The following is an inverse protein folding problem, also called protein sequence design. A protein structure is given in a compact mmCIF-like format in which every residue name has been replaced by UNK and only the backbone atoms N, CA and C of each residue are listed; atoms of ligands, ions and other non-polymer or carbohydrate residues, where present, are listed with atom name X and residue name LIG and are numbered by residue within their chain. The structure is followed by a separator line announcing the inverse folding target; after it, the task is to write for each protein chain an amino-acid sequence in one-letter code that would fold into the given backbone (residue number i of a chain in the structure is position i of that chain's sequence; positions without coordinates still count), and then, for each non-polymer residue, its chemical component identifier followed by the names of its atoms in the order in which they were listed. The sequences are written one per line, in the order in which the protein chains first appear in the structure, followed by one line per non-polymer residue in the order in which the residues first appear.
data_IF_903615066667
#
_entry.id   IF_903615066667
#
_cell.length_a   1.000
_cell.length_b   1.000
_cell.length_c   1.000
_cell.angle_alpha   90.00
_cell.angle_beta   90.00
_cell.angle_gamma   90.00
#
_symmetry.space_group_name_H-M   'P 1'
#
loop_
_entity.id
_entity.type
_entity.pdbx_description
1 polymer ?
#
# COMPACT_ATOMS: atom_id res chain seq x y z
N UNK A 1 -0.69 28.16 32.87
CA UNK A 1 -1.50 28.36 31.76
C UNK A 1 -2.03 26.61 31.65
N UNK A 2 -2.96 26.18 31.65
CA UNK A 2 -3.38 25.19 30.73
C UNK A 2 -4.03 24.92 29.21
N UNK A 3 -3.33 24.42 28.59
CA UNK A 3 -3.68 24.19 27.24
C UNK A 3 -4.78 23.33 27.38
N UNK A 4 -6.01 23.40 26.47
CA UNK A 4 -7.61 22.59 26.72
C UNK A 4 -7.33 21.41 25.68
N UNK A 5 -7.05 20.26 25.67
CA UNK A 5 -7.00 18.87 24.91
C UNK A 5 -7.91 18.75 24.35
N UNK A 6 -8.56 19.48 23.01
CA UNK A 6 -9.69 19.44 22.16
C UNK A 6 -9.60 18.17 21.78
N UNK A 7 -10.96 17.10 22.06
CA UNK A 7 -11.50 15.76 21.85
C UNK A 7 -11.66 15.97 20.25
N UNK A 8 -10.41 16.28 19.20
CA UNK A 8 -10.76 15.97 17.91
C UNK A 8 -10.31 14.82 17.44
N UNK A 9 -9.43 14.47 18.26
CA UNK A 9 -8.83 12.72 18.00
C UNK A 9 -9.92 11.81 18.05
N UNK A 10 -10.60 11.77 18.63
CA UNK A 10 -12.09 10.52 19.37
C UNK A 10 -13.27 10.59 18.52
N UNK A 11 -13.41 11.85 17.51
CA UNK A 11 -14.83 12.12 16.46
C UNK A 11 -14.16 11.44 15.61
N UNK A 12 -12.70 11.80 14.76
CA UNK A 12 -12.04 11.36 13.66
C UNK A 12 -12.53 10.21 13.73
N UNK A 13 -11.64 9.25 15.39
CA UNK A 13 -11.33 7.68 15.38
C UNK A 13 -12.99 7.26 15.09
N UNK A 14 -14.02 7.73 15.79
CA UNK A 14 -15.12 7.08 15.48
C UNK A 14 -16.04 7.64 14.34
N UNK A 15 -15.50 8.52 13.54
CA UNK A 15 -15.77 8.34 12.29
C UNK A 15 -15.42 7.64 11.46
N UNK A 16 -13.59 7.19 11.42
CA UNK A 16 -13.02 6.39 10.39
C UNK A 16 -13.64 4.74 11.02
N UNK A 17 -13.71 4.52 12.56
CA UNK A 17 -14.55 3.19 12.63
C UNK A 17 -15.88 3.07 12.21
N UNK A 18 -16.49 3.83 12.03
CA UNK A 18 -18.01 3.89 11.43
C UNK A 18 -17.66 3.68 10.04
N UNK A 19 -16.81 4.03 9.49
CA UNK A 19 -16.47 4.23 7.41
C UNK A 19 -16.15 2.71 7.48
N UNK A 20 -15.01 2.04 8.56
CA UNK A 20 -14.44 0.74 8.56
C UNK A 20 -15.86 -0.25 8.52
N UNK A 21 -16.49 0.05 9.61
CA UNK A 21 -17.38 -1.04 9.94
C UNK A 21 -18.49 -1.06 8.53
N UNK A 22 -19.08 0.28 7.73
CA UNK A 22 -19.75 0.24 6.91
C UNK A 22 -19.25 0.00 5.86
N UNK A 23 -17.74 -0.20 5.32
CA UNK A 23 -17.00 -1.02 4.52
C UNK A 23 -16.94 -2.21 4.48
N UNK A 24 -17.62 -3.14 5.34
CA UNK A 24 -17.61 -4.31 5.98
C UNK A 24 -18.78 -4.64 5.42
N UNK A 25 -20.04 -4.05 5.40
CA UNK A 25 -21.35 -4.44 5.23
C UNK A 25 -22.05 -4.22 3.44
N UNK A 26 -21.28 -3.62 2.99
CA UNK A 26 -21.30 -3.66 1.53
C UNK A 26 -20.13 -4.62 1.19
N UNK A 27 -20.78 -5.86 0.31
CA UNK A 27 -20.49 -7.12 -0.45
C UNK A 27 -19.27 -6.13 -1.56
N UNK A 28 -17.90 -7.01 -0.87
CA UNK A 28 -16.60 -5.68 -1.89
C UNK A 28 -17.08 -6.44 -3.35
N UNK A 29 -17.11 -4.98 -4.23
CA UNK A 29 -17.71 -4.93 -5.39
C UNK A 29 -16.68 -5.84 -5.96
N UNK A 30 -16.56 -6.81 -6.78
CA UNK A 30 -16.06 -7.74 -7.92
C UNK A 30 -14.94 -6.68 -8.71
N UNK A 31 -13.88 -7.19 -9.21
CA UNK A 31 -13.03 -6.48 -10.00
C UNK A 31 -13.70 -6.04 -11.11
N UNK A 32 -14.89 -7.11 -12.03
CA UNK A 32 -15.70 -7.15 -13.10
C UNK A 32 -16.76 -5.93 -12.65
N UNK A 33 -17.30 -6.08 -11.47
CA UNK A 33 -18.19 -4.99 -11.06
C UNK A 33 -17.56 -3.72 -10.97
N UNK A 34 -17.00 -3.37 -10.78
CA UNK A 34 -15.76 -2.25 -10.63
C UNK A 34 -15.53 -1.43 -11.61
N UNK A 35 -15.10 -2.80 -12.96
CA UNK A 35 -14.80 -2.07 -14.17
C UNK A 35 -15.96 -1.92 -15.07
N UNK A 36 -16.87 -2.29 -14.73
CA UNK A 36 -18.55 -2.02 -15.28
C UNK A 36 -18.60 -0.48 -14.93
N UNK A 37 -18.53 -0.49 -13.59
CA UNK A 37 -19.12 1.10 -12.92
C UNK A 37 -17.87 1.75 -13.43
N UNK A 38 -17.08 1.96 -13.40
CA UNK A 38 -16.28 3.20 -14.23
C UNK A 38 -16.00 3.32 -15.66
N UNK A 39 -16.43 2.41 -16.50
CA UNK A 39 -17.10 2.22 -18.20
C UNK A 39 -18.37 2.98 -18.24
N UNK A 40 -19.63 2.49 -17.20
CA UNK A 40 -20.96 3.63 -17.20
C UNK A 40 -20.36 5.11 -17.10
N UNK A 41 -19.56 4.78 -15.41
CA UNK A 41 -19.12 6.64 -15.52
C UNK A 41 -18.49 7.49 -16.61
N UNK A 42 -17.35 6.76 -17.27
CA UNK A 42 -16.74 7.33 -18.54
C UNK A 42 -17.18 7.78 -19.41
N UNK A 43 -19.02 7.02 -20.03
CA UNK A 43 -19.56 7.10 -20.86
C UNK A 43 -20.80 9.04 -20.59
N UNK A 44 -21.08 8.57 -19.14
CA UNK A 44 -21.76 9.21 -18.99
C UNK A 44 -21.33 10.61 -18.70
N UNK A 45 -19.83 10.82 -18.22
CA UNK A 45 -18.84 11.77 -18.67
C UNK A 45 -18.76 12.36 -19.86
N UNK A 46 -18.42 11.77 -20.81
CA UNK A 46 -18.36 11.87 -22.34
C UNK A 46 -19.81 13.12 -22.91
N UNK A 47 -20.87 12.14 -22.29
CA UNK A 47 -22.09 12.40 -22.95
C UNK A 47 -22.25 13.97 -22.12
N UNK A 48 -21.98 14.40 -21.02
CA UNK A 48 -21.93 15.38 -20.31
C UNK A 48 -21.09 16.39 -20.65
N UNK A 49 -19.79 16.41 -21.09
CA UNK A 49 -18.28 16.94 -21.07
C UNK A 49 -18.87 18.53 -21.70
N UNK A 50 -20.12 18.23 -22.91
CA UNK A 50 -20.11 19.83 -23.22
C UNK A 50 -21.15 20.34 -22.82
N UNK A 51 -22.10 20.17 -22.27
CA UNK A 51 -23.15 20.81 -21.16
C UNK A 51 -23.28 21.16 -20.00
N UNK A 52 -22.78 19.95 -19.26
CA UNK A 52 -21.60 20.29 -17.86
C UNK A 52 -20.61 19.47 -17.53
N UNK A 53 -20.01 20.24 -17.17
CA UNK A 53 -18.89 19.81 -17.08
C UNK A 53 -18.36 19.98 -15.76
N UNK A 54 -18.97 20.55 -14.84
CA UNK A 54 -19.11 20.41 -13.66
C UNK A 54 -19.50 18.81 -13.14
N UNK A 55 -20.29 17.94 -13.51
CA UNK A 55 -20.95 16.88 -13.46
C UNK A 55 -20.04 15.91 -13.93
N UNK A 56 -20.33 16.19 -15.34
CA UNK A 56 -18.81 15.43 -15.92
C UNK A 56 -17.52 15.42 -15.64
N UNK A 57 -16.99 16.10 -14.61
CA UNK A 57 -15.73 15.90 -13.49
C UNK A 57 -16.05 15.32 -12.43
N UNK A 58 -17.36 15.11 -11.90
CA UNK A 58 -17.68 13.90 -10.99
C UNK A 58 -17.74 12.90 -11.36
N UNK A 59 -18.64 12.17 -12.81
CA UNK A 59 -19.02 10.92 -13.09
C UNK A 59 -16.82 10.88 -13.35
N UNK A 60 -16.03 11.34 -14.16
CA UNK A 60 -14.80 11.19 -14.20
C UNK A 60 -14.04 10.36 -13.14
N UNK A 61 -14.07 11.76 -11.88
CA UNK A 61 -13.65 10.79 -10.31
C UNK A 61 -13.72 10.15 -9.75
N UNK A 62 -15.58 9.37 -9.76
CA UNK A 62 -16.27 8.52 -9.35
C UNK A 62 -15.41 7.37 -10.42
N UNK A 63 -15.63 7.50 -11.63
CA UNK A 63 -14.51 6.32 -12.65
C UNK A 63 -13.65 5.76 -12.00
N UNK A 64 -12.49 6.90 -12.25
CA UNK A 64 -11.17 6.87 -11.65
C UNK A 64 -10.90 6.21 -10.17
N UNK A 65 -11.91 6.70 -9.10
CA UNK A 65 -11.67 5.83 -8.14
C UNK A 65 -11.87 3.80 -8.46
N UNK A 66 -13.16 3.83 -8.66
CA UNK A 66 -12.67 2.26 -9.71
C UNK A 66 -12.17 1.83 -9.86
N UNK A 67 -11.52 2.59 -11.09
CA UNK A 67 -10.65 1.70 -11.36
C UNK A 67 -9.31 1.64 -10.65
N UNK A 68 -8.73 2.68 -9.84
CA UNK A 68 -8.05 2.37 -8.68
C UNK A 68 -7.83 1.18 -8.38
N UNK A 69 -9.13 1.09 -7.56
CA UNK A 69 -9.75 0.10 -6.22
C UNK A 69 -9.68 -1.23 -7.08
N UNK A 70 -10.25 -1.65 -8.72
CA UNK A 70 -9.97 -2.71 -8.97
C UNK A 70 -8.26 -3.03 -9.64
N UNK A 71 -7.57 -2.37 -9.65
CA UNK A 71 -6.23 -2.13 -10.36
C UNK A 71 -5.89 -3.06 -8.91
N UNK A 72 -5.75 -2.35 -7.46
CA UNK A 72 -5.22 -2.90 -6.22
C UNK A 72 -5.56 -4.16 -6.07
N UNK A 73 -7.10 -4.56 -6.11
CA UNK A 73 -7.59 -5.70 -6.15
C UNK A 73 -7.09 -6.67 -6.99
N UNK A 74 -6.95 -6.57 -8.28
CA UNK A 74 -5.66 -7.19 -9.30
C UNK A 74 -4.16 -7.68 -8.58
N UNK A 75 -3.84 -6.63 -7.74
CA UNK A 75 -2.50 -6.83 -7.66
C UNK A 75 -2.53 -7.56 -6.48
N UNK A 76 -3.60 -7.57 -5.29
CA UNK A 76 -3.70 -8.67 -4.01
C UNK A 76 -3.79 -9.96 -4.60
N UNK A 77 -4.49 -10.07 -5.58
CA UNK A 77 -4.99 -11.35 -6.17
C UNK A 77 -3.73 -12.06 -6.97
N UNK A 78 -2.93 -11.05 -7.19
CA UNK A 78 -2.05 -11.88 -7.94
C UNK A 78 -0.75 -12.36 -7.11
N UNK A 79 -0.32 -13.88 -7.16
CA UNK A 79 0.83 -14.36 -6.37
C UNK A 79 1.93 -13.34 -6.40
N UNK A 80 2.28 -13.12 -5.31
CA UNK A 80 3.30 -11.91 -4.84
C UNK A 80 4.87 -13.28 -5.58
N UNK A 81 5.24 -12.71 -6.65
CA UNK A 81 6.60 -13.54 -7.58
C UNK A 81 7.69 -13.46 -6.35
N UNK A 82 8.25 -14.29 -6.17
CA UNK A 82 8.95 -14.44 -4.68
C UNK A 82 10.30 -13.49 -5.13
N UNK A 83 10.22 -12.77 -4.13
CA UNK A 83 11.44 -11.64 -4.25
C UNK A 83 12.99 -11.93 -4.13
N UNK A 84 13.67 -12.09 -5.23
CA UNK A 84 14.87 -12.69 -5.24
C UNK A 84 15.31 -12.49 -4.08
N UNK A 85 16.06 -13.54 -3.33
CA UNK A 85 16.15 -13.75 -1.91
C UNK A 85 17.53 -12.51 -1.89
N UNK A 86 17.59 -11.12 -1.46
CA UNK A 86 18.42 -10.38 -0.94
C UNK A 86 20.02 -11.40 -0.89
N UNK A 87 20.90 -11.08 -1.56
CA UNK A 87 22.11 -11.81 -1.67
C UNK A 87 22.70 -11.11 -0.48
N UNK A 88 22.86 -11.96 0.66
CA UNK A 88 23.22 -11.30 1.93
C UNK A 88 24.49 -11.01 1.51
N UNK A 89 24.90 -9.71 1.94
CA UNK A 89 26.29 -9.32 1.71
C UNK A 89 27.17 -10.05 2.34
N UNK A 90 27.95 -10.82 1.77
CA UNK A 90 29.41 -11.46 2.30
C UNK A 90 29.75 -10.92 3.01
N UNK A 91 29.87 -10.43 4.45
CA UNK A 91 30.86 -9.53 5.37
C UNK A 91 32.50 -10.94 5.04
N UNK A 92 33.25 -10.54 4.67
CA UNK A 92 34.64 -11.12 5.33
C UNK A 92 34.85 -11.19 6.08
N UNK A 93 34.47 -12.23 6.79
CA UNK A 93 35.13 -13.34 8.66
C UNK A 93 36.80 -12.45 8.27
N UNK A 94 37.33 -11.56 9.03
CA UNK A 94 38.42 -11.31 9.26
C UNK A 94 38.60 -12.05 10.20
N UNK A 95 39.26 -13.31 10.44
CA UNK A 95 39.31 -13.68 11.28
C UNK A 95 40.51 -13.23 12.24
N UNK A 96 40.43 -12.50 13.03
CA UNK A 96 41.42 -12.36 13.98
C UNK A 96 42.67 -13.06 14.65
N UNK A 97 43.59 -12.86 13.84
CA UNK A 97 44.84 -13.80 14.34
C UNK A 97 45.02 -13.09 15.61
N UNK A 98 44.67 -14.32 16.80
CA UNK A 98 44.99 -14.33 18.04
C UNK A 98 46.72 -13.94 18.20
N UNK A 99 47.29 -12.71 18.81
CA UNK A 99 48.68 -12.97 18.65
C UNK A 99 49.03 -13.35 19.61
N UNK A 100 48.28 -13.82 20.78
CA UNK A 100 49.04 -14.74 21.35
C UNK A 100 49.67 -15.82 21.26
N UNK A 101 49.54 -16.52 20.23
CA UNK A 101 50.38 -18.01 19.29
C UNK A 101 51.57 -18.04 19.28
N UNK A 102 52.48 -16.67 19.39
CA UNK A 102 53.73 -16.36 18.84
C UNK A 102 54.64 -16.63 20.27
N UNK A 103 54.41 -17.59 20.79
CA UNK A 103 55.17 -17.75 22.31
C UNK A 103 55.97 -19.14 22.55
N UNK A 104 55.61 -19.95 21.33
CA UNK A 104 56.85 -20.88 21.32
C UNK A 104 56.93 -21.40 19.91
N UNK A 105 57.87 -21.22 19.59
CA UNK A 105 58.75 -21.95 18.59
C UNK A 105 60.25 -22.39 18.77
N UNK A 106 60.46 -22.90 19.93
CA UNK A 106 61.31 -24.10 19.84
C UNK A 106 60.79 -25.27 19.14
N UNK A 107 61.55 -25.77 17.88
CA UNK A 107 62.18 -27.09 17.33
C UNK A 107 62.57 -26.73 16.34
N UNK A 108 63.96 -27.31 16.15
CA UNK A 108 64.91 -27.92 15.71
C UNK A 108 64.94 -27.52 13.85
N UNK A 109 66.06 -27.13 13.34
CA UNK A 109 66.60 -27.39 12.51
C UNK A 109 68.34 -27.17 12.93
#
# INVERSE_FOLDING_TARGET
MRVPHYSVGSAAALTLSRLEHLQRRESPLSVDDLIKIARFNAGEAHALFASDPVTARDFLLNGASRMIRAAEQLEQGAPAAPRPAAIAPAVPRFDVIDYDDLGNLDVAL
#
